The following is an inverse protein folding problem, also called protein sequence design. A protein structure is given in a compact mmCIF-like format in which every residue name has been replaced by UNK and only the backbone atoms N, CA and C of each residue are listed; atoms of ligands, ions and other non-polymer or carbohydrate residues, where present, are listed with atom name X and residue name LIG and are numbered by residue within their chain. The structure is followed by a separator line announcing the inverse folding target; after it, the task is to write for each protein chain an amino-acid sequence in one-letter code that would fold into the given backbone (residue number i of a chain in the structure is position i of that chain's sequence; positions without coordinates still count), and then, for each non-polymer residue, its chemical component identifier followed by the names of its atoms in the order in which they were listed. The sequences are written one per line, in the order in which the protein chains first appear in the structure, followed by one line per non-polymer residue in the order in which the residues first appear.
data_IF_877964158427
#
_entry.id   IF_877964158427
#
_cell.length_a   1.000
_cell.length_b   1.000
_cell.length_c   1.000
_cell.angle_alpha   90.00
_cell.angle_beta   90.00
_cell.angle_gamma   90.00
#
_symmetry.space_group_name_H-M   'P 1'
#
loop_
_entity.id
_entity.type
_entity.pdbx_description
1 polymer ?
#
# COMPACT_ATOMS: atom_id res chain seq x y z
N UNK A 1 -60.81 57.94 -63.86
CA UNK A 1 -61.81 58.29 -62.92
C UNK A 1 -61.68 57.67 -61.71
N UNK A 2 -61.29 58.53 -60.56
CA UNK A 2 -62.15 58.81 -59.35
C UNK A 2 -62.39 57.53 -58.42
N UNK A 3 -61.94 57.39 -57.10
CA UNK A 3 -61.85 58.18 -56.37
C UNK A 3 -61.63 57.55 -55.02
N UNK A 4 -60.60 58.11 -54.28
CA UNK A 4 -60.71 59.05 -52.94
C UNK A 4 -61.03 57.48 -51.61
N UNK A 5 -59.50 57.54 -50.86
CA UNK A 5 -59.32 57.34 -49.55
C UNK A 5 -60.54 57.69 -48.51
N UNK A 6 -60.64 57.20 -47.57
CA UNK A 6 -60.21 57.78 -46.24
C UNK A 6 -59.46 57.66 -45.29
N UNK A 7 -58.20 58.06 -44.80
CA UNK A 7 -57.80 57.43 -43.02
C UNK A 7 -58.75 57.10 -41.86
N UNK A 8 -58.15 56.63 -41.12
CA UNK A 8 -58.11 57.02 -39.85
C UNK A 8 -57.39 55.86 -38.94
N UNK A 9 -56.19 56.54 -38.49
CA UNK A 9 -56.30 56.55 -37.16
C UNK A 9 -56.83 55.92 -35.89
N UNK A 10 -56.06 54.91 -35.20
CA UNK A 10 -56.16 55.17 -33.94
C UNK A 10 -54.56 54.38 -33.16
N UNK A 11 -53.50 54.96 -32.37
CA UNK A 11 -53.34 55.51 -31.54
C UNK A 11 -52.25 54.21 -30.76
N UNK A 12 -51.30 54.41 -30.84
CA UNK A 12 -50.44 54.21 -29.64
C UNK A 12 -50.84 53.51 -28.52
N UNK A 13 -50.36 52.10 -28.48
CA UNK A 13 -50.29 51.37 -26.86
C UNK A 13 -49.08 51.04 -26.78
N UNK A 14 -48.00 51.73 -26.64
CA UNK A 14 -46.59 50.85 -26.45
C UNK A 14 -46.51 50.73 -24.58
N UNK A 15 -46.67 48.88 -24.64
CA UNK A 15 -46.22 48.58 -23.70
C UNK A 15 -44.93 48.13 -23.64
N UNK A 16 -43.69 48.82 -22.89
CA UNK A 16 -42.87 48.83 -22.41
C UNK A 16 -42.80 47.41 -21.63
N UNK A 17 -42.26 46.23 -21.95
CA UNK A 17 -42.52 44.97 -21.28
C UNK A 17 -40.62 45.32 -20.79
N UNK A 18 -40.38 45.89 -19.55
CA UNK A 18 -38.93 46.03 -18.50
C UNK A 18 -38.57 44.20 -18.09
N UNK A 19 -38.01 43.46 -19.18
CA UNK A 19 -37.14 42.65 -18.72
C UNK A 19 -36.08 43.06 -17.51
N UNK A 20 -36.77 43.26 -16.41
CA UNK A 20 -35.52 42.88 -15.51
C UNK A 20 -34.71 41.59 -15.03
N UNK A 21 -33.46 41.83 -16.07
CA UNK A 21 -32.64 40.99 -15.61
C UNK A 21 -32.24 40.69 -14.18
N UNK A 22 -33.20 39.66 -13.56
CA UNK A 22 -32.10 39.62 -12.12
C UNK A 22 -30.92 38.59 -12.26
N UNK A 23 -29.53 39.51 -12.50
CA UNK A 23 -28.57 39.08 -11.81
C UNK A 23 -28.62 38.48 -10.86
N UNK A 24 -28.90 37.34 -10.93
CA UNK A 24 -28.44 36.67 -9.44
C UNK A 24 -26.96 36.16 -9.48
N UNK A 25 -25.96 36.32 -8.43
CA UNK A 25 -24.52 36.21 -8.93
C UNK A 25 -24.87 34.98 -8.16
N UNK A 26 -24.94 33.92 -8.96
CA UNK A 26 -24.34 32.37 -8.81
C UNK A 26 -22.81 32.26 -7.73
N UNK A 27 -23.00 32.35 -6.57
CA UNK A 27 -21.80 32.29 -6.13
C UNK A 27 -21.22 31.00 -5.60
N UNK A 28 -20.83 30.60 -7.05
CA UNK A 28 -19.69 29.35 -6.76
C UNK A 28 -19.11 29.40 -5.77
N UNK A 29 -19.27 28.84 -4.73
CA UNK A 29 -18.54 28.57 -3.22
C UNK A 29 -17.50 27.67 -3.93
N UNK A 30 -16.41 28.36 -4.22
CA UNK A 30 -15.32 27.48 -3.85
C UNK A 30 -15.38 26.86 -2.93
N UNK A 31 -16.06 25.27 -2.87
CA UNK A 31 -15.11 24.77 -1.77
C UNK A 31 -14.02 24.75 -2.05
N UNK A 32 -13.05 25.04 -0.73
CA UNK A 32 -11.25 24.50 -1.07
C UNK A 32 -11.11 23.45 -1.55
N UNK A 33 -11.01 22.78 -1.87
CA UNK A 33 -9.98 21.85 -2.19
C UNK A 33 -9.36 20.71 -1.50
N UNK A 34 -10.30 19.34 -0.44
CA UNK A 34 -9.61 19.19 0.53
C UNK A 34 -7.96 19.43 0.38
N UNK A 35 -7.07 20.05 1.11
CA UNK A 35 -6.03 20.12 0.95
C UNK A 35 -5.36 18.36 1.32
N UNK A 36 -4.99 18.30 -0.09
CA UNK A 36 -4.62 16.68 0.05
C UNK A 36 -2.92 17.00 0.23
N UNK A 37 -3.01 15.78 1.40
CA UNK A 37 -1.25 15.99 1.68
C UNK A 37 -0.10 15.94 1.31
N UNK A 38 0.61 17.11 1.22
CA UNK A 38 1.70 17.23 0.45
C UNK A 38 3.07 17.04 1.38
N UNK A 39 4.01 16.52 0.75
CA UNK A 39 5.43 15.94 1.44
C UNK A 39 6.63 16.93 0.57
N UNK A 40 7.07 17.43 1.03
CA UNK A 40 8.56 17.60 0.85
C UNK A 40 9.63 16.77 0.51
N UNK A 41 9.46 15.01 0.61
CA UNK A 41 9.89 14.10 0.04
C UNK A 41 10.05 14.30 -1.56
N UNK A 42 11.17 13.68 -2.17
CA UNK A 42 10.92 14.07 -3.60
C UNK A 42 10.23 12.68 -4.00
N UNK A 43 10.42 11.31 -3.40
CA UNK A 43 9.86 9.85 -3.37
C UNK A 43 8.76 9.92 -2.28
N UNK A 44 7.69 9.70 -2.37
CA UNK A 44 7.37 9.05 -0.70
C UNK A 44 6.19 7.57 -1.43
N UNK A 45 6.00 7.03 -0.54
CA UNK A 45 5.01 5.47 -0.35
C UNK A 45 4.50 5.21 0.52
N UNK A 46 3.12 5.52 0.87
CA UNK A 46 2.30 4.92 2.20
C UNK A 46 1.55 4.21 1.93
N UNK A 47 1.62 2.94 2.65
CA UNK A 47 0.67 2.03 2.28
C UNK A 47 0.24 1.38 3.65
N UNK A 48 -1.70 0.92 3.56
CA UNK A 48 -1.58 0.07 5.08
C UNK A 48 -1.30 -1.28 4.64
N UNK A 49 -0.66 -2.16 5.70
CA UNK A 49 -0.05 -2.97 5.03
C UNK A 49 -1.32 -4.41 5.40
N UNK A 50 -2.16 -4.30 6.04
CA UNK A 50 -2.80 -5.32 6.32
C UNK A 50 -3.93 -5.25 5.21
N UNK A 51 -4.47 -4.39 4.32
CA UNK A 51 -5.80 -4.22 3.02
C UNK A 51 -4.76 -3.80 1.52
N UNK A 52 -3.38 -3.34 1.59
CA UNK A 52 -2.33 -3.19 0.79
C UNK A 52 -3.00 -1.97 0.28
N UNK A 53 -3.83 -1.05 0.53
CA UNK A 53 -4.01 -0.26 -0.06
C UNK A 53 -3.21 1.00 0.34
N UNK A 54 -3.26 2.22 -0.67
CA UNK A 54 -1.91 3.30 -1.23
C UNK A 54 -2.75 4.54 -0.46
N UNK A 55 -2.00 4.72 0.64
CA UNK A 55 -2.80 5.83 1.58
C UNK A 55 -2.25 7.18 0.57
N UNK A 56 -0.62 7.47 0.77
CA UNK A 56 -0.53 8.42 -0.25
C UNK A 56 1.13 7.85 -1.21
N UNK A 57 0.97 9.04 -2.24
CA UNK A 57 2.11 8.68 -3.13
C UNK A 57 2.43 9.90 -3.95
N UNK A 58 3.75 10.08 -3.98
CA UNK A 58 4.75 11.11 -4.89
C UNK A 58 5.61 10.19 -5.70
N UNK A 59 6.11 10.37 -6.75
CA UNK A 59 7.03 9.89 -7.50
C UNK A 59 7.42 8.12 -7.25
N UNK A 60 6.56 7.59 -6.26
CA UNK A 60 6.91 6.24 -6.13
C UNK A 60 7.55 5.30 -7.18
N UNK A 61 7.04 5.14 -8.69
CA UNK A 61 7.68 4.38 -9.36
C UNK A 61 8.61 5.19 -9.89
N UNK A 62 9.24 6.17 -9.98
CA UNK A 62 10.00 6.91 -10.01
C UNK A 62 11.67 6.31 -9.03
N UNK A 63 12.89 5.96 -10.46
CA UNK A 63 13.91 5.18 -10.16
C UNK A 63 14.67 6.14 -9.28
N UNK A 64 15.55 5.91 -7.85
CA UNK A 64 15.76 6.53 -7.20
C UNK A 64 17.37 6.13 -6.31
N UNK A 65 18.16 6.42 -5.89
CA UNK A 65 19.45 5.92 -5.31
C UNK A 65 19.03 5.23 -3.98
N UNK A 66 18.61 3.61 -3.58
CA UNK A 66 17.84 3.77 -2.02
C UNK A 66 19.18 4.24 -1.05
N UNK A 67 20.32 4.44 -1.23
CA UNK A 67 21.73 4.40 -0.06
C UNK A 67 21.66 3.12 0.81
N UNK A 68 21.76 3.47 2.24
CA UNK A 68 21.79 2.48 3.34
C UNK A 68 20.67 1.56 3.63
N UNK A 69 19.33 2.29 2.75
CA UNK A 69 17.79 1.53 3.03
C UNK A 69 18.11 0.03 1.91
N UNK A 70 18.89 -0.26 1.04
CA UNK A 70 19.81 -1.37 0.38
C UNK A 70 19.96 -2.59 1.43
N UNK A 71 20.03 -1.77 2.55
CA UNK A 71 20.64 -3.02 4.02
C UNK A 71 19.66 -3.84 4.01
N UNK A 72 18.00 -3.63 4.08
CA UNK A 72 17.11 -4.58 4.28
C UNK A 72 17.06 -5.31 3.09
N UNK A 73 17.91 -5.52 1.72
CA UNK A 73 18.00 -6.74 1.34
C UNK A 73 18.94 -7.65 1.57
N UNK A 74 20.08 -7.16 2.06
CA UNK A 74 20.95 -7.71 2.91
C UNK A 74 20.87 -8.69 3.93
N UNK A 75 19.85 -8.23 5.17
CA UNK A 75 19.82 -8.24 6.08
C UNK A 75 18.35 -9.59 5.83
N UNK A 76 17.64 -9.34 4.95
CA UNK A 76 16.89 -10.06 3.89
C UNK A 76 17.54 -11.60 3.65
N UNK A 77 18.30 -11.48 3.10
CA UNK A 77 18.74 -12.53 2.32
C UNK A 77 19.90 -13.20 3.79
N UNK A 78 19.85 -13.01 4.98
CA UNK A 78 20.41 -13.47 6.01
C UNK A 78 19.56 -13.86 6.72
N UNK A 79 17.84 -13.14 6.59
CA UNK A 79 17.05 -14.06 7.35
C UNK A 79 16.37 -15.41 6.47
N UNK A 80 16.64 -15.19 5.56
CA UNK A 80 16.33 -16.68 4.53
C UNK A 80 17.43 -17.91 4.77
N UNK A 81 18.63 -17.60 5.29
CA UNK A 81 19.84 -18.30 5.53
C UNK A 81 18.92 -19.14 7.10
N UNK A 82 19.05 -18.11 7.95
CA UNK A 82 18.67 -18.47 8.96
C UNK A 82 17.33 -19.48 9.60
N UNK A 83 16.31 -18.85 8.90
CA UNK A 83 15.12 -19.46 8.20
C UNK A 83 15.16 -21.08 7.90
N UNK A 84 15.92 -21.37 6.86
CA UNK A 84 16.51 -22.71 5.86
C UNK A 84 17.39 -23.61 6.54
N UNK A 85 17.75 -22.74 8.16
CA UNK A 85 18.66 -23.82 8.56
C UNK A 85 20.46 -23.86 8.18
N UNK A 86 19.93 -22.75 7.07
CA UNK A 86 21.76 -22.96 6.59
C UNK A 86 22.72 -22.32 7.07
N UNK A 87 22.42 -21.57 8.26
CA UNK A 87 22.88 -20.31 8.98
C UNK A 87 22.29 -20.45 10.43
N UNK A 88 23.30 -20.02 11.55
CA UNK A 88 23.21 -20.06 12.73
C UNK A 88 23.03 -19.08 13.06
N UNK A 89 22.98 -18.02 14.22
CA UNK A 89 22.72 -16.80 14.76
C UNK A 89 24.87 -16.60 15.32
N UNK A 90 25.18 -18.16 15.77
CA UNK A 90 26.24 -18.38 16.33
C UNK A 90 27.63 -18.73 15.58
N UNK A 91 26.94 -18.79 14.09
CA UNK A 91 27.99 -18.47 12.97
C UNK A 91 28.86 -17.38 13.03
N UNK A 92 30.38 -17.59 12.77
CA UNK A 92 30.85 -17.05 12.82
C UNK A 92 31.58 -16.83 11.46
N UNK A 93 31.98 -15.17 11.00
CA UNK A 93 32.86 -15.02 9.33
C UNK A 93 33.86 -14.16 9.76
N UNK A 94 34.83 -14.41 9.14
CA UNK A 94 36.41 -13.63 9.24
C UNK A 94 35.96 -12.38 8.48
N UNK A 95 36.70 -11.39 9.09
CA UNK A 95 36.61 -9.87 8.94
C UNK A 95 37.95 -9.94 7.51
N UNK A 96 37.33 -9.81 6.42
CA UNK A 96 38.84 -9.50 5.38
C UNK A 96 39.29 -8.12 5.58
N UNK A 97 40.19 -8.43 4.52
CA UNK A 97 40.91 -7.13 4.93
C UNK A 97 40.33 -5.75 3.51
N UNK A 98 39.57 -6.46 3.15
CA UNK A 98 38.79 -5.84 1.75
C UNK A 98 37.74 -5.08 3.00
N UNK A 99 36.98 -6.04 3.47
CA UNK A 99 35.72 -5.22 4.41
C UNK A 99 36.22 -4.50 5.38
N UNK A 100 37.36 -4.34 5.68
CA UNK A 100 38.12 -3.27 6.68
C UNK A 100 38.27 -1.89 6.12
N UNK A 101 39.04 -2.37 5.04
CA UNK A 101 39.47 -1.28 4.29
C UNK A 101 38.29 -0.27 3.62
N UNK A 102 37.51 -1.30 2.43
CA UNK A 102 35.87 -0.85 1.88
C UNK A 102 35.09 0.42 3.49
N UNK A 103 34.72 -0.43 3.89
CA UNK A 103 33.50 -0.08 4.76
C UNK A 103 33.95 -0.07 6.59
N UNK A 104 35.40 0.26 6.51
CA UNK A 104 35.46 0.16 8.21
C UNK A 104 35.47 1.52 7.96
N UNK A 105 36.51 2.38 9.31
CA UNK A 105 36.20 3.78 10.20
C UNK A 105 37.17 4.44 8.76
N UNK A 106 37.90 4.24 8.12
CA UNK A 106 38.50 4.94 7.09
C UNK A 106 37.83 5.17 5.97
N UNK A 107 37.19 4.49 5.86
CA UNK A 107 36.19 5.07 4.31
C UNK A 107 35.53 5.98 4.41
N UNK A 108 34.95 6.92 5.88
CA UNK A 108 34.26 7.82 5.97
C UNK A 108 32.58 7.44 6.06
N UNK A 109 31.95 6.40 6.11
CA UNK A 109 31.54 5.63 5.85
C UNK A 109 30.46 5.45 7.16
N UNK A 110 29.43 4.21 7.22
CA UNK A 110 29.19 4.23 8.44
C UNK A 110 29.88 2.65 8.65
N UNK A 111 29.95 2.61 9.91
CA UNK A 111 30.95 0.96 10.07
C UNK A 111 30.24 0.57 11.84
N UNK A 112 30.91 -0.50 11.96
CA UNK A 112 30.75 -1.49 12.99
C UNK A 112 32.07 -1.29 13.92
N UNK A 113 33.00 -0.61 13.01
CA UNK A 113 34.25 -1.17 14.02
C UNK A 113 34.94 -2.36 13.88
N UNK A 114 34.53 -3.33 12.49
CA UNK A 114 35.61 -4.60 12.84
C UNK A 114 36.80 -4.26 12.28
N UNK A 115 37.70 -5.39 13.15
CA UNK A 115 38.81 -5.30 12.96
C UNK A 115 39.57 -6.52 12.19
N UNK A 116 40.22 -5.91 11.25
CA UNK A 116 40.79 -7.06 9.91
C UNK A 116 41.31 -8.75 11.01
N UNK A 117 41.03 -9.95 10.08
CA UNK A 117 41.10 -11.04 10.79
C UNK A 117 40.39 -11.72 12.22
N UNK A 118 39.91 -10.29 12.48
CA UNK A 118 38.54 -10.94 13.34
C UNK A 118 37.60 -11.96 13.30
N UNK A 119 37.26 -12.87 13.85
CA UNK A 119 35.73 -13.65 13.85
C UNK A 119 34.59 -13.00 14.20
N UNK A 120 33.52 -12.61 13.45
CA UNK A 120 32.49 -12.06 13.94
C UNK A 120 31.61 -12.76 14.47
N UNK A 121 30.43 -13.11 15.01
CA UNK A 121 29.24 -13.81 14.94
C UNK A 121 28.36 -13.02 14.25
N UNK A 122 27.43 -13.99 13.28
CA UNK A 122 26.45 -13.65 12.56
C UNK A 122 25.54 -12.77 13.44
N UNK A 123 25.21 -12.44 14.13
CA UNK A 123 24.34 -11.92 15.18
C UNK A 123 25.21 -10.53 15.72
N UNK A 124 26.01 -10.18 16.23
CA UNK A 124 26.60 -8.75 15.96
C UNK A 124 27.15 -8.37 14.62
N UNK A 125 27.12 -9.19 13.50
CA UNK A 125 26.88 -8.35 12.01
C UNK A 125 25.76 -8.00 11.33
N UNK A 126 24.92 -8.79 11.98
CA UNK A 126 23.15 -8.56 11.62
C UNK A 126 22.77 -7.31 12.05
N UNK A 127 23.03 -6.91 14.11
CA UNK A 127 23.11 -5.67 14.52
C UNK A 127 23.77 -4.46 14.17
N UNK A 128 24.58 -4.53 13.53
CA UNK A 128 25.67 -3.78 12.96
C UNK A 128 25.22 -3.43 11.47
N UNK A 129 24.85 -3.90 10.68
CA UNK A 129 23.75 -4.07 9.35
C UNK A 129 22.91 -3.04 9.77
N UNK A 130 21.90 -3.60 10.49
CA UNK A 130 20.42 -3.08 10.71
C UNK A 130 20.43 -1.42 11.63
N UNK A 131 21.19 -1.85 13.18
CA UNK A 131 21.35 -0.47 13.58
C UNK A 131 22.29 0.57 13.80
N UNK A 132 23.60 -0.25 13.38
CA UNK A 132 24.47 0.96 13.24
C UNK A 132 24.73 1.67 11.33
N UNK A 133 24.13 0.33 10.21
CA UNK A 133 24.15 0.49 9.37
C UNK A 133 25.48 0.27 8.44
N UNK A 134 26.05 -0.73 9.14
CA UNK A 134 27.73 -0.80 9.19
C UNK A 134 27.94 -0.98 7.59
N UNK A 135 28.94 -0.61 6.54
CA UNK A 135 29.27 -0.98 5.30
C UNK A 135 30.48 -2.41 5.40
N UNK A 136 31.45 -2.24 6.82
CA UNK A 136 31.99 -3.54 7.18
C UNK A 136 31.27 -4.61 7.42
N UNK A 137 30.66 -4.54 8.13
CA UNK A 137 29.17 -5.90 8.49
C UNK A 137 28.61 -6.56 6.95
N UNK A 138 28.09 -5.55 6.20
CA UNK A 138 27.49 -5.85 4.85
C UNK A 138 28.59 -6.44 3.78
N UNK A 139 30.08 -6.02 4.02
CA UNK A 139 30.92 -6.45 2.93
C UNK A 139 31.38 -7.93 3.66
N UNK A 140 31.36 -7.97 5.09
CA UNK A 140 31.80 -9.69 5.76
C UNK A 140 30.99 -10.23 4.97
N UNK A 141 29.71 -10.26 5.74
CA UNK A 141 28.21 -10.77 4.94
C UNK A 141 28.64 -10.95 4.07
N UNK A 142 28.66 -10.85 3.03
CA UNK A 142 28.51 -10.60 1.34
C UNK A 142 29.91 -11.18 0.62
N UNK A 143 30.76 -11.66 1.49
CA UNK A 143 32.06 -11.97 1.02
C UNK A 143 31.48 -13.48 1.11
N UNK A 144 30.80 -13.70 2.43
CA UNK A 144 31.22 -15.31 3.30
C UNK A 144 29.80 -15.99 2.88
N UNK A 145 29.37 -15.13 2.16
CA UNK A 145 27.93 -16.09 1.50
C UNK A 145 27.66 -15.93 -0.16
N UNK A 146 28.50 -15.31 -0.79
CA UNK A 146 28.74 -15.35 -2.06
C UNK A 146 30.22 -15.02 -2.92
N UNK A 147 31.25 -15.48 -1.89
CA UNK A 147 32.68 -15.47 -2.35
C UNK A 147 33.41 -13.57 -2.49
N UNK A 148 31.84 -12.64 -2.56
CA UNK A 148 32.58 -11.43 -3.04
C UNK A 148 31.18 -10.53 -2.83
N UNK A 149 31.60 -9.43 -2.58
CA UNK A 149 30.56 -7.91 -2.78
C UNK A 149 29.47 -8.22 -4.14
N UNK A 150 30.32 -7.89 -5.00
CA UNK A 150 29.65 -8.22 -6.45
C UNK A 150 29.14 -9.49 -6.65
N UNK A 151 29.50 -10.55 -6.67
CA UNK A 151 28.45 -12.11 -7.04
C UNK A 151 27.41 -11.64 -5.56
N UNK A 152 27.12 -11.06 -4.47
CA UNK A 152 25.88 -10.88 -3.75
C UNK A 152 25.18 -9.62 -4.14
N UNK A 153 25.69 -8.89 -4.59
CA UNK A 153 24.98 -7.94 -5.14
C UNK A 153 23.72 -8.86 -6.36
N UNK A 154 24.50 -9.12 -7.21
CA UNK A 154 24.22 -10.13 -8.26
C UNK A 154 22.72 -11.23 -7.71
N UNK A 155 23.12 -11.81 -6.88
CA UNK A 155 22.00 -12.45 -5.76
C UNK A 155 20.65 -11.28 -5.03
N UNK A 156 21.35 -10.56 -4.72
CA UNK A 156 20.54 -9.53 -4.86
C UNK A 156 19.53 -8.97 -5.47
N UNK A 157 19.70 -8.82 -6.72
CA UNK A 157 18.82 -8.37 -7.28
C UNK A 157 18.16 -9.58 -8.27
N UNK A 158 18.61 -10.48 -8.21
CA UNK A 158 17.65 -11.57 -8.66
C UNK A 158 17.04 -12.01 -7.94
N UNK A 159 17.06 -11.96 -6.37
CA UNK A 159 16.46 -12.52 -5.15
C UNK A 159 15.22 -11.08 -5.16
N UNK A 160 15.12 -10.14 -5.58
CA UNK A 160 14.56 -9.01 -5.48
C UNK A 160 13.68 -8.97 -6.89
N UNK A 161 13.58 -9.65 -8.19
CA UNK A 161 13.04 -9.73 -9.01
C UNK A 161 12.27 -10.79 -8.80
N UNK A 162 12.88 -11.86 -8.07
CA UNK A 162 11.49 -13.20 -7.51
C UNK A 162 10.78 -12.66 -6.19
N UNK A 163 10.76 -11.54 -5.67
CA UNK A 163 9.95 -11.24 -5.05
C UNK A 163 9.30 -10.04 -5.17
N UNK A 164 9.20 -9.93 -6.32
CA UNK A 164 8.21 -9.16 -7.23
C UNK A 164 9.00 -7.23 -6.96
N UNK A 165 10.13 -7.05 -6.57
CA UNK A 165 10.60 -5.46 -6.86
C UNK A 165 11.34 -5.64 -8.34
N UNK A 166 10.30 -5.14 -9.27
CA UNK A 166 10.65 -4.93 -10.84
C UNK A 166 11.82 -4.07 -11.13
N UNK A 167 11.75 -3.28 -10.49
CA UNK A 167 12.41 -1.79 -10.77
C UNK A 167 13.86 -1.82 -9.61
N UNK A 168 14.19 -2.89 -9.46
CA UNK A 168 15.34 -2.81 -8.31
C UNK A 168 16.55 -3.51 -9.12
N UNK A 169 17.41 -2.62 -9.26
CA UNK A 169 18.86 -3.23 -9.07
C UNK A 169 19.70 -2.93 -8.31
N UNK A 170 20.64 -4.12 -7.19
CA UNK A 170 21.63 -4.11 -6.41
C UNK A 170 22.81 -4.21 -6.90
N UNK A 171 24.24 -3.21 -6.75
CA UNK A 171 25.10 -3.59 -7.37
C UNK A 171 26.52 -3.29 -6.35
N UNK A 172 26.01 -3.78 -5.06
CA UNK A 172 27.00 -3.66 -3.30
C UNK A 172 25.78 -3.97 -2.37
N UNK A 173 26.50 -4.31 -1.68
CA UNK A 173 25.50 -5.01 -0.25
C UNK A 173 25.22 -3.50 0.76
N UNK A 174 25.74 -2.66 0.37
CA UNK A 174 25.86 -1.58 1.16
C UNK A 174 24.77 -0.65 1.15
N UNK A 175 24.57 -0.62 -0.17
CA UNK A 175 24.21 1.32 -1.12
C UNK A 175 24.74 2.22 -1.16
N UNK A 176 26.11 1.78 -1.59
CA UNK A 176 27.18 2.79 -1.77
C UNK A 176 26.63 2.98 -3.03
N UNK A 177 26.98 4.66 -3.52
CA UNK A 177 26.95 5.02 -4.63
C UNK A 177 27.11 4.43 -5.99
N UNK A 178 26.58 4.26 -6.45
CA UNK A 178 26.51 3.25 -8.16
C UNK A 178 25.40 3.97 -9.08
N UNK A 179 25.61 4.22 -9.57
CA UNK A 179 24.74 4.90 -11.15
C UNK A 179 23.57 3.55 -11.57
N UNK A 180 24.32 2.69 -11.41
CA UNK A 180 22.98 1.53 -11.95
C UNK A 180 22.43 0.83 -10.36
N UNK A 181 22.95 1.47 -9.26
CA UNK A 181 22.51 1.10 -8.12
C UNK A 181 20.98 1.46 -7.63
N UNK A 182 19.81 1.16 -8.24
CA UNK A 182 18.88 1.77 -8.41
C UNK A 182 17.60 1.20 -7.40
N UNK A 183 16.49 1.84 -7.36
CA UNK A 183 15.28 0.71 -6.66
C UNK A 183 14.35 2.59 -6.65
N UNK A 184 12.66 1.79 -6.55
CA UNK A 184 11.68 2.82 -6.02
C UNK A 184 11.07 3.02 -4.62
N UNK A 185 9.98 3.88 -4.39
CA UNK A 185 9.52 3.67 -3.20
C UNK A 185 8.81 2.69 -2.71
N UNK A 186 8.25 2.25 -4.29
CA UNK A 186 7.37 1.41 -3.84
C UNK A 186 7.71 -0.28 -3.56
N UNK A 187 8.94 -0.55 -4.40
CA UNK A 187 9.44 -1.25 -4.29
C UNK A 187 10.40 -1.58 -2.90
N UNK A 188 11.16 -0.46 -2.40
CA UNK A 188 11.49 -0.84 -0.63
C UNK A 188 10.09 -0.95 0.26
N UNK A 189 8.89 -0.20 -0.33
CA UNK A 189 7.39 -0.54 1.07
C UNK A 189 7.24 -2.31 0.71
N UNK A 190 7.34 -2.51 -0.18
CA UNK A 190 7.04 -4.02 -0.84
C UNK A 190 8.20 -4.88 -0.23
N UNK A 191 9.78 -4.57 -0.29
CA UNK A 191 10.56 -5.45 0.62
C UNK A 191 10.12 -5.47 1.92
N UNK A 192 9.92 -3.89 2.08
CA UNK A 192 9.90 -3.84 4.05
C UNK A 192 8.41 -5.01 4.65
N UNK A 193 7.33 -5.34 3.32
CA UNK A 193 6.07 -5.56 3.67
C UNK A 193 6.54 -7.02 3.70
N UNK A 194 7.82 -7.89 2.80
CA UNK A 194 7.90 -9.06 2.61
C UNK A 194 9.25 -8.79 3.91
N UNK A 195 9.82 -8.48 4.49
CA UNK A 195 10.47 -8.44 5.42
C UNK A 195 9.42 -8.82 6.65
N UNK A 196 8.81 -7.75 6.80
CA UNK A 196 7.43 -8.32 8.59
C UNK A 196 7.03 -9.40 8.01
N UNK A 197 6.47 -9.89 7.13
CA UNK A 197 5.44 -11.15 6.70
C UNK A 197 6.25 -12.49 6.71
N UNK A 198 7.38 -12.47 6.12
CA UNK A 198 8.32 -13.71 5.95
C UNK A 198 9.25 -13.82 7.18
N UNK A 199 9.72 -12.68 8.12
CA UNK A 199 10.52 -13.07 9.04
C UNK A 199 9.94 -12.48 9.76
N UNK A 200 9.04 -12.43 10.98
CA UNK A 200 8.69 -12.06 11.67
C UNK A 200 9.15 -12.22 13.12
N UNK A 201 9.58 -13.64 12.97
CA UNK A 201 11.00 -13.60 14.29
C UNK A 201 12.36 -13.58 14.47
N UNK A 202 12.65 -12.75 13.33
CA UNK A 202 13.74 -11.83 13.13
C UNK A 202 13.52 -10.46 13.21
N UNK A 203 12.23 -10.41 13.06
CA UNK A 203 11.71 -8.75 12.51
C UNK A 203 12.22 -7.71 13.59
N UNK A 204 12.58 -8.39 15.17
CA UNK A 204 12.65 -7.28 16.03
C UNK A 204 13.87 -6.73 16.28
N UNK A 205 14.88 -7.21 15.39
CA UNK A 205 16.07 -6.75 15.47
C UNK A 205 16.02 -5.14 14.34
N UNK A 206 15.19 -4.91 13.91
CA UNK A 206 14.63 -3.59 13.33
C UNK A 206 14.53 -2.40 14.54
N UNK A 207 13.78 -3.22 15.70
CA UNK A 207 13.60 -2.33 16.80
C UNK A 207 14.27 -1.73 18.08
N UNK A 208 15.60 -2.62 17.67
CA UNK A 208 16.73 -2.61 18.57
C UNK A 208 17.30 -1.40 18.52
N UNK A 209 17.11 -0.38 19.71
CA UNK A 209 17.35 1.20 19.85
C UNK A 209 19.15 1.17 19.78
N UNK A 210 19.60 0.42 20.19
CA UNK A 210 21.25 0.21 20.37
C UNK A 210 21.91 -1.24 20.57
N UNK A 211 22.83 -1.39 20.23
CA UNK A 211 23.92 -2.60 20.66
C UNK A 211 25.45 -1.83 20.63
N UNK A 212 26.10 -3.13 22.04
CA UNK A 212 27.24 -3.04 21.88
C UNK A 212 28.10 -3.61 21.46
N UNK A 213 28.95 -3.31 20.29
CA UNK A 213 30.19 -4.14 19.50
C UNK A 213 31.94 -4.22 20.61
N UNK A 214 32.08 -4.45 20.90
CA UNK A 214 33.69 -4.87 21.70
C UNK A 214 33.85 -3.18 22.15
N UNK A 215 33.04 -3.21 23.53
CA UNK A 215 33.14 -1.67 23.76
C UNK A 215 32.45 -0.70 23.15
N UNK A 216 32.26 -0.84 21.85
CA UNK A 216 31.57 0.82 21.46
C UNK A 216 30.32 0.16 21.52
N UNK A 217 29.39 1.56 22.02
CA UNK A 217 27.96 1.78 22.12
C UNK A 217 27.44 2.12 20.99
N UNK A 218 26.57 1.78 19.78
CA UNK A 218 26.46 1.95 18.36
C UNK A 218 24.65 2.32 18.80
N UNK A 219 24.41 3.16 18.01
CA UNK A 219 22.86 4.12 18.34
C UNK A 219 22.37 3.62 16.80
N UNK A 220 20.59 3.13 16.61
CA UNK A 220 20.03 2.70 15.67
C UNK A 220 19.63 4.66 15.60
N UNK A 221 19.99 4.35 13.69
CA UNK A 221 19.59 5.77 13.15
C UNK A 221 18.38 6.17 12.68
N UNK A 222 17.89 5.13 12.70
CA UNK A 222 16.24 5.43 12.38
C UNK A 222 15.35 6.41 13.72
N UNK A 223 15.47 7.67 13.56
CA UNK A 223 15.23 8.59 14.21
C UNK A 223 13.44 8.57 15.00
N UNK A 224 12.92 7.84 14.09
CA UNK A 224 11.31 7.57 14.74
C UNK A 224 11.15 6.60 15.90
N UNK A 225 12.07 5.80 16.27
CA UNK A 225 12.43 4.55 17.27
C UNK A 225 12.52 5.48 18.41
N UNK A 226 13.02 6.81 18.73
CA UNK A 226 12.89 7.70 20.05
C UNK A 226 11.74 8.75 19.85
N UNK A 227 10.80 8.49 19.05
CA UNK A 227 9.56 9.31 19.30
C UNK A 227 8.14 8.78 19.79
N UNK A 228 7.22 9.61 20.29
CA UNK A 228 6.00 9.03 20.91
C UNK A 228 5.13 8.65 19.76
N UNK A 229 5.40 7.37 18.93
CA UNK A 229 4.78 6.89 17.94
C UNK A 229 5.08 5.26 17.88
N UNK A 230 4.31 4.35 18.17
CA UNK A 230 5.38 3.33 17.99
C UNK A 230 5.42 2.73 16.98
N UNK A 231 6.84 3.01 15.99
CA UNK A 231 7.73 2.55 15.35
C UNK A 231 8.51 1.64 15.60
N UNK A 232 8.65 0.56 14.60
CA UNK A 232 9.27 -1.01 15.15
C UNK A 232 10.78 -0.93 14.09
N UNK A 233 10.30 -0.16 12.90
CA UNK A 233 11.30 -0.33 11.69
C UNK A 233 11.50 0.74 11.04
N UNK A 234 12.63 0.70 10.06
CA UNK A 234 13.39 0.01 9.25
C UNK A 234 15.14 0.57 9.13
N UNK A 235 15.07 1.40 8.05
CA UNK A 235 16.03 1.52 7.55
C UNK A 235 16.64 2.92 7.09
N UNK A 236 17.32 3.46 7.24
CA UNK A 236 17.46 5.09 7.08
C UNK A 236 18.31 4.90 5.63
N UNK A 237 18.41 5.86 5.19
CA UNK A 237 19.49 6.32 3.94
C UNK A 237 19.96 7.34 4.09
N UNK A 238 21.07 7.84 3.53
CA UNK A 238 21.74 8.97 2.85
C UNK A 238 23.06 9.06 2.24
N UNK A 239 23.22 9.00 0.89
CA UNK A 239 24.38 10.02 0.65
C UNK A 239 24.07 11.03 -0.23
N UNK A 240 24.95 11.72 -0.79
CA UNK A 240 24.99 12.95 -0.94
C UNK A 240 24.08 13.21 -2.47
N UNK A 241 23.94 12.15 -3.09
CA UNK A 241 22.79 12.00 -4.67
C UNK A 241 21.43 11.43 -3.72
N UNK A 242 21.34 11.11 -3.01
CA UNK A 242 19.80 10.27 -2.65
C UNK A 242 19.35 10.90 -1.57
N UNK A 243 20.31 12.41 -1.17
CA UNK A 243 19.98 13.05 0.11
C UNK A 243 19.16 12.22 1.13
N UNK A 244 18.26 12.53 2.11
CA UNK A 244 18.09 11.69 3.63
C UNK A 244 16.51 10.99 3.07
N UNK A 245 16.59 9.68 2.94
CA UNK A 245 15.92 8.65 3.20
C UNK A 245 15.27 7.94 4.51
N UNK A 246 14.09 7.40 4.73
CA UNK A 246 13.69 6.52 5.20
C UNK A 246 12.54 5.74 4.75
N UNK A 247 13.14 4.08 5.30
CA UNK A 247 11.48 3.61 5.31
C UNK A 247 11.23 2.99 6.41
N UNK A 248 9.71 3.16 6.63
CA UNK A 248 9.63 2.85 8.15
C UNK A 248 8.37 2.37 8.05
N UNK A 249 8.48 1.38 9.45
CA UNK A 249 6.62 0.96 10.12
C UNK A 249 6.25 1.01 10.82
N UNK A 250 5.21 1.19 10.90
CA UNK A 250 4.39 2.01 12.49
C UNK A 250 2.92 1.06 12.49
N UNK A 251 2.44 1.00 13.83
CA UNK A 251 1.92 -0.05 14.37
C UNK A 251 0.84 1.04 15.24
N UNK A 252 -0.64 0.87 15.10
CA UNK A 252 -1.44 1.05 15.90
C UNK A 252 -2.88 -0.02 16.11
N UNK A 253 -2.35 -0.32 17.14
CA UNK A 253 -3.83 -1.21 17.62
C UNK A 253 -3.10 -2.38 16.17
N UNK A 254 -4.27 -3.06 15.80
CA UNK A 254 -4.00 -4.16 14.92
C UNK A 254 -3.89 -3.46 13.78
N UNK A 255 -3.48 -2.26 12.89
CA UNK A 255 -3.41 -1.64 11.83
C UNK A 255 -1.85 -1.45 12.03
N UNK A 256 -1.02 -1.66 11.04
CA UNK A 256 0.32 -1.60 10.56
C UNK A 256 0.59 -0.82 8.96
N UNK A 257 1.12 0.46 9.06
CA UNK A 257 1.58 1.29 8.05
C UNK A 257 3.11 1.14 7.89
N UNK A 258 2.70 0.98 6.12
CA UNK A 258 4.74 1.41 5.67
C UNK A 258 4.73 2.68 5.14
N UNK A 259 5.88 3.13 5.21
CA UNK A 259 6.28 4.13 5.00
C UNK A 259 7.66 4.33 4.07
N UNK A 260 7.76 5.10 2.91
CA UNK A 260 9.47 5.18 2.47
C UNK A 260 9.17 6.57 1.95
N UNK A 261 9.71 7.34 2.13
CA UNK A 261 10.26 8.75 1.88
C UNK A 261 11.53 8.53 1.41
N UNK A 262 12.30 9.72 0.63
CA UNK A 262 13.71 9.78 0.01
C UNK A 262 14.23 11.32 -0.70
N UNK A 263 15.08 11.60 -1.33
CA UNK A 263 15.07 12.89 -1.29
C UNK A 263 14.89 13.98 -0.08
N UNK A 264 15.05 13.91 1.29
CA UNK A 264 14.88 15.18 2.09
C UNK A 264 15.74 15.27 2.45
N UNK A 265 15.88 16.91 2.58
CA UNK A 265 17.77 17.83 2.13
C UNK A 265 18.48 17.78 3.54
N UNK A 266 17.16 17.08 4.87
CA UNK A 266 18.00 17.64 6.18
C UNK A 266 17.67 16.34 6.92
N UNK A 267 18.59 16.05 8.35
CA UNK A 267 18.31 15.08 9.11
C UNK A 267 17.22 15.43 9.49
N UNK A 268 16.65 16.87 9.87
CA UNK A 268 15.72 16.97 10.45
C UNK A 268 14.14 16.70 9.81
N UNK A 269 14.20 16.97 8.63
CA UNK A 269 13.04 16.80 7.79
C UNK A 269 13.20 15.43 7.50
N UNK A 270 13.74 14.28 7.50
CA UNK A 270 13.78 12.67 7.53
C UNK A 270 13.30 12.24 8.96
N UNK A 271 13.15 13.25 10.52
CA UNK A 271 12.62 13.10 11.60
C UNK A 271 11.20 12.99 11.47
N UNK A 272 11.04 14.47 10.73
CA UNK A 272 9.74 15.26 10.85
C UNK A 272 8.78 14.69 10.35
N UNK A 273 9.20 14.66 8.64
CA UNK A 273 8.18 14.31 7.83
C UNK A 273 7.90 12.78 7.42
N UNK A 274 8.46 11.96 7.98
CA UNK A 274 7.97 10.62 7.76
C UNK A 274 6.30 10.60 9.08
N UNK A 275 7.19 11.00 9.94
CA UNK A 275 5.68 11.28 11.77
C UNK A 275 5.04 11.87 11.21
N UNK A 276 5.31 12.62 10.83
CA UNK A 276 3.52 13.57 10.14
C UNK A 276 3.14 12.83 9.32
N UNK A 277 3.45 12.15 8.14
CA UNK A 277 2.49 10.73 7.22
C UNK A 277 2.37 9.91 7.78
N UNK A 278 3.22 9.21 8.82
CA UNK A 278 2.54 8.09 9.66
C UNK A 278 1.13 8.48 10.56
N UNK A 279 1.30 9.81 11.00
CA UNK A 279 0.32 10.56 12.11
C UNK A 279 -1.01 10.88 11.21
N UNK A 280 -0.82 11.44 9.55
CA UNK A 280 -1.53 11.07 9.18
C UNK A 280 -2.47 10.54 8.31
N UNK A 281 -1.99 9.15 8.42
CA UNK A 281 -2.68 7.75 7.59
C UNK A 281 -3.50 7.22 8.74
N UNK A 282 -2.73 7.07 9.79
CA UNK A 282 -3.44 6.58 11.13
C UNK A 282 -4.99 7.51 11.61
N UNK A 283 -4.60 8.98 11.39
CA UNK A 283 -5.38 9.70 11.67
C UNK A 283 -6.58 9.76 11.13
N UNK A 284 -6.29 9.67 9.64
CA UNK A 284 -7.45 10.04 8.75
C UNK A 284 -8.27 9.38 7.72
N UNK A 285 -7.21 7.79 7.91
CA UNK A 285 -7.68 6.10 7.30
C UNK A 285 -8.51 5.46 8.77
N UNK A 286 -9.12 4.84 8.04
CA UNK A 286 -9.57 3.26 8.83
C UNK A 286 -9.69 2.07 8.23
N UNK A 287 -9.49 0.86 8.75
CA UNK A 287 -9.72 -0.40 8.38
C UNK A 287 -11.43 -0.85 8.97
N UNK A 288 -12.09 -0.62 7.74
CA UNK A 288 -13.23 -1.20 8.13
C UNK A 288 -13.85 -2.61 7.17
N UNK A 289 -14.21 -3.55 8.05
CA UNK A 289 -14.53 -4.81 8.13
C UNK A 289 -16.31 -4.48 7.17
N UNK A 290 -16.64 -4.73 5.83
CA UNK A 290 -17.95 -4.84 5.74
C UNK A 290 -18.28 -5.92 5.56
N UNK A 291 -18.04 -6.82 5.20
CA UNK A 291 -18.57 -8.30 5.26
C UNK A 291 -17.99 -9.44 5.59
N UNK A 292 -18.11 -10.16 6.54
CA UNK A 292 -17.12 -11.58 6.52
C UNK A 292 -17.07 -13.09 5.65
N UNK A 293 -16.31 -13.54 5.69
CA UNK A 293 -16.40 -14.67 4.66
C UNK A 293 -17.56 -15.77 5.04
N UNK A 294 -18.49 -15.77 3.98
CA UNK A 294 -19.37 -16.63 3.97
C UNK A 294 -20.79 -15.81 4.63
N UNK A 295 -20.36 -14.44 4.68
CA UNK A 295 -21.66 -13.48 4.86
C UNK A 295 -22.57 -13.54 4.39
N UNK A 296 -23.86 -13.66 4.29
CA UNK A 296 -25.19 -13.22 3.63
C UNK A 296 -25.14 -11.66 3.67
N UNK A 297 -25.64 -11.38 2.08
CA UNK A 297 -25.50 -9.88 1.93
C UNK A 297 -27.47 -9.89 1.50
N UNK A 298 -27.94 -10.69 1.25
CA UNK A 298 -28.78 -10.28 0.23
C UNK A 298 -29.90 -10.98 -0.16
N UNK A 299 -30.64 -11.37 -0.27
CA UNK A 299 -31.42 -12.45 -1.17
C UNK A 299 -31.83 -12.14 -2.20
N UNK A 300 -31.77 -13.00 -3.19
CA UNK A 300 -32.67 -12.78 -5.17
C UNK A 300 -33.87 -13.67 -5.10
N UNK A 301 -34.54 -12.99 -5.72
CA UNK A 301 -36.00 -14.13 -6.48
C UNK A 301 -35.32 -14.74 -7.14
N UNK A 302 -36.01 -16.53 -7.02
CA UNK A 302 -35.55 -17.43 -7.92
C UNK A 302 -36.76 -17.69 -9.05
N UNK A 303 -36.48 -17.61 -10.49
CA UNK A 303 -37.65 -17.96 -11.47
C UNK A 303 -37.36 -19.47 -11.49
N UNK A 304 -38.94 -19.95 -11.89
CA UNK A 304 -38.60 -21.37 -12.21
C UNK A 304 -38.24 -22.34 -10.86
N UNK A 305 -37.74 -22.07 -9.76
CA UNK A 305 -37.12 -22.61 -8.66
C UNK A 305 -38.06 -23.54 -7.98
N UNK A 306 -37.86 -24.67 -7.34
CA UNK A 306 -38.49 -25.17 -6.00
C UNK A 306 -38.54 -23.89 -4.95
N UNK A 307 -37.46 -23.12 -4.48
CA UNK A 307 -37.01 -21.93 -3.67
C UNK A 307 -37.44 -21.09 -4.40
N UNK A 308 -37.88 -20.14 -3.74
CA UNK A 308 -38.83 -18.85 -4.30
C UNK A 308 -37.70 -17.82 -3.83
N UNK A 309 -36.62 -18.13 -3.20
CA UNK A 309 -35.66 -16.90 -2.93
C UNK A 309 -33.89 -18.05 -2.85
N UNK A 310 -32.90 -16.78 -3.49
CA UNK A 310 -31.82 -17.66 -3.21
C UNK A 310 -30.92 -16.87 -2.34
N UNK A 311 -30.09 -16.99 -1.12
CA UNK A 311 -29.28 -16.09 -0.31
C UNK A 311 -27.81 -15.90 -1.24
N UNK A 312 -27.35 -14.77 -1.46
CA UNK A 312 -26.57 -14.24 -2.23
C UNK A 312 -25.21 -14.01 -1.03
N UNK A 313 -24.12 -14.84 -0.94
CA UNK A 313 -22.98 -14.45 0.12
C UNK A 313 -21.52 -14.14 -1.06
N UNK A 314 -21.13 -13.44 0.10
CA UNK A 314 -19.45 -13.03 -0.29
C UNK A 314 -18.54 -14.06 0.10
N UNK A 315 -17.77 -14.54 -0.97
CA UNK A 315 -16.90 -15.36 -0.88
C UNK A 315 -16.16 -15.20 0.05
N UNK A 316 -15.21 -14.52 0.19
CA UNK A 316 -13.87 -13.98 1.28
C UNK A 316 -14.48 -12.72 1.81
N UNK A 317 -13.79 -12.89 3.35
CA UNK A 317 -13.65 -10.88 3.72
C UNK A 317 -13.40 -9.92 2.86
N UNK A 318 -14.35 -8.97 2.96
CA UNK A 318 -14.40 -7.50 2.58
C UNK A 318 -13.79 -6.39 3.97
N UNK A 319 -12.46 -6.59 3.88
CA UNK A 319 -12.26 -5.57 4.66
C UNK A 319 -10.75 -4.50 4.05
N UNK A 320 -11.25 -2.90 4.48
CA UNK A 320 -11.11 -2.17 3.24
C UNK A 320 -10.67 -0.99 3.85
N UNK A 321 -9.61 -0.09 3.82
CA UNK A 321 -9.32 1.19 3.81
C UNK A 321 -9.60 2.13 3.99
N UNK A 322 -10.60 2.73 4.03
CA UNK A 322 -11.22 4.18 3.67
C UNK A 322 -11.00 5.48 4.45
N UNK A 323 -10.88 6.29 3.83
CA UNK A 323 -11.10 8.15 4.79
C UNK A 323 -11.88 7.81 5.36
N UNK A 324 -11.77 8.30 6.54
CA UNK A 324 -12.77 8.55 7.66
C UNK A 324 -13.73 9.70 7.14
N UNK A 325 -13.79 10.75 6.29
CA UNK A 325 -14.32 11.73 5.76
C UNK A 325 -15.50 11.08 4.35
N UNK A 326 -14.75 10.17 4.30
CA UNK A 326 -15.61 9.39 2.95
C UNK A 326 -16.59 8.16 3.31
N UNK A 327 -16.20 7.94 4.43
CA UNK A 327 -16.59 6.39 4.79
C UNK A 327 -18.62 6.30 4.60
N UNK A 328 -19.25 7.83 5.13
CA UNK A 328 -20.42 8.40 5.29
C UNK A 328 -21.05 8.72 3.82
N UNK A 329 -20.46 8.87 2.67
CA UNK A 329 -20.82 8.75 1.91
C UNK A 329 -20.28 7.41 0.81
N UNK A 330 -19.89 6.42 1.50
CA UNK A 330 -19.57 5.05 1.02
C UNK A 330 -21.35 4.55 0.28
N UNK A 331 -21.81 4.23 -1.11
CA UNK A 331 -22.62 3.15 -1.31
C UNK A 331 -22.38 1.79 -1.12
N UNK A 332 -22.99 0.91 -1.13
CA UNK A 332 -22.88 -0.26 -1.40
C UNK A 332 -24.41 -0.72 -2.19
N UNK A 333 -24.20 -1.57 -3.14
CA UNK A 333 -25.73 -1.90 -4.26
C UNK A 333 -25.08 -3.32 -4.67
N UNK A 334 -26.24 -3.99 -4.91
CA UNK A 334 -26.17 -5.41 -5.22
C UNK A 334 -27.11 -5.25 -6.53
N UNK A 335 -26.06 -6.20 -8.07
CA UNK A 335 -26.89 -5.93 -8.79
C UNK A 335 -26.86 -7.59 -9.82
N UNK A 336 -27.81 -7.58 -9.98
CA UNK A 336 -28.27 -8.97 -10.35
C UNK A 336 -29.00 -9.49 -11.34
N UNK A 337 -29.59 -10.02 -12.03
CA UNK A 337 -30.83 -10.42 -13.12
C UNK A 337 -31.65 -10.95 -12.05
N UNK A 338 -32.85 -9.97 -11.83
CA UNK A 338 -34.40 -10.44 -10.90
C UNK A 338 -35.20 -10.85 -11.95
N UNK A 339 -36.32 -11.85 -11.56
CA UNK A 339 -35.70 -13.28 -11.10
C UNK A 339 -34.27 -14.01 -11.59
N UNK A 340 -33.40 -14.97 -11.16
CA UNK A 340 -32.40 -15.59 -11.10
C UNK A 340 -33.02 -16.98 -11.82
N UNK A 341 -32.76 -17.22 -12.80
CA UNK A 341 -33.61 -18.86 -13.47
C UNK A 341 -32.81 -19.79 -12.93
N UNK A 342 -33.69 -20.99 -11.95
CA UNK A 342 -33.23 -22.26 -11.92
C UNK A 342 -32.96 -23.01 -13.23
N UNK A 343 -31.93 -23.79 -13.28
CA UNK A 343 -31.38 -24.65 -11.68
C UNK A 343 -30.19 -23.69 -11.24
N UNK A 344 -29.95 -23.58 -10.01
CA UNK A 344 -29.14 -22.69 -9.57
C UNK A 344 -28.12 -23.48 -8.42
N UNK A 345 -26.85 -24.08 -8.58
CA UNK A 345 -25.77 -24.52 -7.95
C UNK A 345 -25.28 -23.73 -6.97
N UNK A 346 -25.04 -24.20 -5.61
CA UNK A 346 -24.37 -23.55 -4.30
C UNK A 346 -22.83 -22.94 -4.78
N UNK A 347 -22.77 -21.75 -4.37
CA UNK A 347 -21.54 -21.19 -5.39
C UNK A 347 -21.09 -20.99 -6.53
N UNK A 348 -22.71 -20.41 -7.04
CA UNK A 348 -23.00 -19.97 -8.71
C UNK A 348 -22.67 -18.45 -8.55
N UNK A 349 -21.65 -18.02 -9.03
CA UNK A 349 -21.41 -16.43 -9.39
C UNK A 349 -23.10 -15.76 -10.25
N UNK A 350 -23.53 -15.34 -9.00
CA UNK A 350 -25.27 -15.38 -9.53
C UNK A 350 -25.41 -13.48 -9.24
N UNK A 351 -24.79 -12.67 -8.27
CA UNK A 351 -24.65 -11.51 -8.58
C UNK A 351 -23.43 -10.24 -8.83
N UNK A 352 -23.64 -9.20 -8.24
CA UNK A 352 -22.23 -8.18 -8.00
C UNK A 352 -22.44 -7.64 -7.01
N UNK A 353 -21.70 -7.76 -6.11
CA UNK A 353 -21.71 -6.36 -4.99
C UNK A 353 -20.73 -5.06 -5.54
N UNK A 354 -21.30 -4.28 -5.92
CA UNK A 354 -20.51 -2.88 -6.09
C UNK A 354 -20.29 -1.71 -5.38
N UNK A 355 -19.50 -1.53 -4.80
CA UNK A 355 -19.03 -0.64 -3.75
C UNK A 355 -18.17 0.75 -4.78
N UNK A 356 -19.05 1.92 -3.87
CA UNK A 356 -18.57 2.83 -4.84
C UNK A 356 -18.58 4.27 -3.24
N UNK A 357 -17.13 4.58 -3.32
CA UNK A 357 -16.45 5.35 -2.15
C UNK A 357 -16.24 6.52 -3.34
N UNK A 358 -16.33 7.85 -2.76
CA UNK A 358 -15.88 9.30 -3.51
C UNK A 358 -14.37 9.05 -3.46
N UNK A 359 -13.48 9.61 -4.45
CA UNK A 359 -12.26 9.34 -5.28
C UNK A 359 -11.78 8.71 -5.34
N UNK A 360 -12.59 7.34 -5.95
CA UNK A 360 -11.75 5.52 -5.84
C UNK A 360 -12.46 5.29 -6.98
N UNK A 361 -12.08 4.58 -7.75
CA UNK A 361 -12.92 3.58 -8.82
C UNK A 361 -13.78 2.54 -8.01
N UNK A 362 -14.93 1.92 -8.98
CA UNK A 362 -15.80 1.12 -8.44
C UNK A 362 -15.28 0.29 -8.29
N UNK A 363 -15.53 -0.88 -7.06
CA UNK A 363 -15.43 -2.33 -6.64
C UNK A 363 -16.25 -3.09 -6.60
N UNK A 364 -16.18 -3.94 -7.91
CA UNK A 364 -16.88 -5.08 -8.37
C UNK A 364 -16.49 -6.49 -7.47
N UNK A 365 -17.30 -7.15 -6.91
CA UNK A 365 -17.22 -8.25 -5.88
C UNK A 365 -18.52 -9.29 -6.85
N UNK A 366 -18.12 -10.49 -7.05
CA UNK A 366 -19.04 -11.56 -7.26
C UNK A 366 -19.64 -11.85 -5.45
N UNK A 367 -20.79 -12.22 -6.05
CA UNK A 367 -21.50 -12.75 -4.77
C UNK A 367 -22.19 -13.82 -5.38
N UNK A 368 -22.02 -15.11 -4.49
CA UNK A 368 -22.19 -16.65 -5.03
C UNK A 368 -23.62 -17.24 -4.45
N UNK A 369 -24.15 -17.90 -5.08
CA UNK A 369 -25.21 -18.45 -4.59
C UNK A 369 -24.44 -19.24 -3.31
N UNK A 370 -25.79 -19.08 -1.81
CA UNK A 370 -25.51 -19.74 -0.80
C UNK A 370 -25.84 -21.04 -0.46
N UNK A 371 -27.01 -21.43 -1.43
CA UNK A 371 -27.78 -22.61 -1.45
C UNK A 371 -28.21 -23.06 -2.64
N UNK A 372 -27.61 -24.41 -3.52
CA UNK A 372 -28.42 -24.58 -4.37
C UNK A 372 -30.26 -25.13 -4.23
N UNK A 373 -30.61 -24.20 -5.72
CA UNK A 373 -31.88 -24.19 -5.71
C UNK A 373 -32.32 -25.63 -7.07
N UNK A 374 -32.92 -26.00 -6.83
CA UNK A 374 -33.22 -26.88 -7.90
C UNK A 374 -34.36 -26.78 -9.00
N UNK A 375 -34.89 -26.85 -10.39
CA UNK A 375 -35.43 -26.52 -11.06
C UNK A 375 -37.09 -26.87 -10.81
N UNK A 376 -38.13 -26.33 -10.80
CA UNK A 376 -39.45 -26.85 -10.82
C UNK A 376 -39.44 -27.92 -11.85
N UNK A 377 -40.34 -28.94 -11.48
CA UNK A 377 -41.01 -29.70 -12.35
C UNK A 377 -41.81 -29.84 -13.33
N UNK A 378 -42.31 -30.12 -14.69
CA UNK A 378 -43.29 -29.86 -15.49
C UNK A 378 -44.27 -28.92 -15.35
N UNK A 379 -45.02 -29.95 -14.33
CA UNK A 379 -46.32 -29.29 -13.85
C UNK A 379 -46.18 -27.63 -13.14
N UNK A 380 -45.39 -27.56 -11.79
CA UNK A 380 -44.68 -26.35 -11.29
C UNK A 380 -44.27 -25.50 -12.64
N UNK A 381 -43.72 -25.75 -13.26
CA UNK A 381 -43.22 -25.11 -14.25
C UNK A 381 -44.33 -24.31 -15.12
N UNK A 382 -45.27 -25.13 -15.49
CA UNK A 382 -46.87 -24.49 -16.17
C UNK A 382 -47.90 -24.02 -15.26
N UNK A 383 -47.78 -24.37 -13.92
CA UNK A 383 -48.41 -23.21 -12.56
C UNK A 383 -47.80 -22.26 -12.56
N UNK A 384 -46.53 -21.75 -12.66
CA UNK A 384 -46.15 -20.44 -11.90
C UNK A 384 -45.99 -19.77 -13.58
N UNK A 385 -46.04 -20.01 -15.00
CA UNK A 385 -46.14 -19.12 -16.16
C UNK A 385 -47.85 -18.98 -16.21
N UNK A 386 -48.82 -20.05 -15.74
CA UNK A 386 -49.80 -19.38 -15.86
C UNK A 386 -50.15 -18.33 -14.77
N UNK A 387 -49.92 -18.17 -13.72
CA UNK A 387 -49.89 -17.23 -12.80
C UNK A 387 -48.90 -16.05 -13.25
N UNK A 388 -48.17 -16.22 -13.59
CA UNK A 388 -47.45 -14.48 -14.42
C UNK A 388 -48.34 -14.26 -15.84
N UNK A 389 -48.75 -15.03 -16.63
CA UNK A 389 -49.69 -14.46 -17.19
C UNK A 389 -51.16 -13.91 -16.66
N UNK A 390 -51.76 -14.78 -15.82
CA UNK A 390 -53.11 -14.30 -15.30
C UNK A 390 -53.05 -13.00 -14.36
N UNK A 391 -51.84 -12.91 -13.65
CA UNK A 391 -52.18 -11.59 -12.78
C UNK A 391 -50.95 -10.70 -13.04
N UNK A 392 -49.67 -10.98 -13.82
CA UNK A 392 -49.29 -9.53 -14.57
C UNK A 392 -47.69 -9.19 -13.04
N UNK A 393 -47.22 -10.77 -12.24
CA UNK A 393 -46.56 -10.19 -11.07
C UNK A 393 -45.69 -10.41 -12.18
N UNK A 394 -45.04 -9.72 -12.78
CA UNK A 394 -43.37 -9.51 -12.94
C UNK A 394 -42.78 -8.71 -11.77
N UNK A 395 -42.14 -9.90 -10.98
CA UNK A 395 -41.17 -9.22 -9.73
C UNK A 395 -40.32 -8.18 -9.30
#
# INVERSE_FOLDING_TARGET
MLAKRPKRLLSALRAAFRIVLFLSPFLFGFLPPALAIETIAEQAFLIDMTTGEVLFEKNADQPMAPASMSKMMTAYMIFERLRDGSLTLEDTFTVSENAWRKGGAKSGGSTMFLEPGKRVKLEDLLRGIIVQSGNDACIVVAEALASSEAAFAEKMTVRAKELGLQNTVFKNATGWPDPEHLTTAQDLALLAKRTITDFAEYYHYYAEKEFTYNTIRQINRNPLLYKNIDVDGLKTGHTVESEYGLTASATNGDRRLILVVNGLATKKDRSREPERLLNWGFRDFNNYRLFSAGEEVTEADVWLGKEDKVPLVIEREMLLTIARNARHKMKVTVTFENPIPAPIAKGDPVAKLVLTVPGRDKLEVPLLAGAAVERLGLFGRLGTALKAILWGESG
#
